data_IF_599367969055
#
_entry.id   IF_599367969055
#
_cell.length_a   1.000
_cell.length_b   1.000
_cell.length_c   1.000
_cell.angle_alpha   90.00
_cell.angle_beta   90.00
_cell.angle_gamma   90.00
#
_symmetry.space_group_name_H-M   'P 1'
#
loop_
_entity.id
_entity.type
_entity.pdbx_description
1 polymer ?
#
# COMPACT_ATOMS: atom_id res chain seq x y z
N UNK A 1 -30.28 15.47 27.76
CA UNK A 1 -29.67 14.33 25.98
C UNK A 1 -28.31 14.86 25.75
N UNK A 2 -27.73 14.13 26.05
CA UNK A 2 -26.25 14.35 24.79
C UNK A 2 -26.33 14.06 23.60
N UNK A 3 -26.22 15.01 22.78
CA UNK A 3 -25.73 14.84 21.46
C UNK A 3 -24.49 14.50 21.11
N UNK A 4 -23.95 13.09 21.00
CA UNK A 4 -22.54 13.07 20.78
C UNK A 4 -22.75 12.83 19.34
N UNK A 5 -22.09 14.15 18.24
CA UNK A 5 -22.02 13.80 16.69
C UNK A 5 -20.61 13.03 16.95
N UNK A 6 -20.65 11.80 17.11
CA UNK A 6 -19.04 11.17 16.78
C UNK A 6 -18.91 10.68 15.27
N UNK A 7 -18.91 12.40 14.43
CA UNK A 7 -18.32 12.76 13.11
C UNK A 7 -16.61 12.37 13.40
N UNK A 8 -16.13 11.60 13.29
CA UNK A 8 -15.83 10.91 11.78
C UNK A 8 -14.10 12.26 11.81
N UNK A 9 -13.48 13.47 12.72
CA UNK A 9 -12.35 13.76 12.23
C UNK A 9 -11.49 13.27 12.82
N UNK A 10 -10.89 11.97 13.51
CA UNK A 10 -9.68 12.08 13.55
C UNK A 10 -8.03 12.21 12.99
N UNK A 11 -8.26 11.85 11.39
CA UNK A 11 -6.81 11.55 10.77
C UNK A 11 -5.91 13.28 10.62
N UNK A 12 -5.33 12.67 10.82
CA UNK A 12 -4.14 14.01 10.74
C UNK A 12 -3.08 13.88 9.70
N UNK A 13 -3.56 15.41 9.03
CA UNK A 13 -2.51 15.97 8.04
C UNK A 13 -1.65 16.74 8.63
N UNK A 14 -0.23 16.69 8.08
CA UNK A 14 0.53 17.83 8.19
C UNK A 14 1.70 17.58 7.00
N UNK A 15 1.51 18.87 6.17
CA UNK A 15 1.93 19.21 4.83
C UNK A 15 1.62 20.25 4.37
N UNK A 16 2.05 20.60 3.26
CA UNK A 16 1.58 21.74 2.41
C UNK A 16 0.10 21.57 1.63
N UNK A 17 -0.57 22.83 1.38
CA UNK A 17 -1.80 23.20 1.18
C UNK A 17 -1.53 23.61 -0.16
N UNK A 18 -2.94 23.71 -1.24
CA UNK A 18 -2.88 24.46 -2.15
C UNK A 18 -4.33 23.96 -2.84
N UNK A 19 -5.12 25.46 -2.44
CA UNK A 19 -6.87 25.50 -3.22
C UNK A 19 -7.63 24.78 -2.06
N UNK A 20 -7.23 24.80 -0.83
CA UNK A 20 -8.15 23.62 -0.11
C UNK A 20 -7.50 22.53 -0.22
N UNK A 21 -6.86 21.99 -0.83
CA UNK A 21 -5.94 20.43 -0.99
C UNK A 21 -5.05 20.34 -0.49
N UNK A 22 -4.25 19.04 -0.17
CA UNK A 22 -3.05 18.30 0.15
C UNK A 22 -2.21 18.26 -1.44
N UNK A 23 -1.18 18.90 -1.12
CA UNK A 23 -0.33 19.45 -2.50
C UNK A 23 0.80 19.60 -2.32
N UNK A 24 2.07 18.85 -2.62
CA UNK A 24 2.99 18.87 -2.28
C UNK A 24 3.64 17.89 -1.27
N UNK A 25 4.48 18.28 0.12
CA UNK A 25 5.31 17.27 0.60
C UNK A 25 4.70 16.79 1.93
N UNK A 26 3.56 15.96 2.08
CA UNK A 26 3.09 15.82 3.76
C UNK A 26 3.18 14.64 4.15
N UNK A 27 2.04 13.87 5.26
CA UNK A 27 2.18 13.48 5.94
C UNK A 27 0.90 13.76 6.62
N UNK A 28 0.14 12.00 5.86
CA UNK A 28 -1.19 11.64 6.61
C UNK A 28 -1.31 10.73 7.71
N UNK A 29 -2.12 10.79 8.70
CA UNK A 29 -1.97 9.60 9.71
C UNK A 29 -3.63 8.94 9.63
N UNK A 30 -3.69 7.95 9.75
CA UNK A 30 -5.18 7.47 9.76
C UNK A 30 -5.30 7.34 11.12
N UNK A 31 -6.57 7.84 12.03
CA UNK A 31 -6.46 7.76 13.76
C UNK A 31 -7.17 6.15 13.79
N UNK A 32 -7.85 5.66 12.64
CA UNK A 32 -8.83 4.71 13.19
C UNK A 32 -7.47 3.71 12.91
N UNK A 33 -7.46 3.54 11.92
CA UNK A 33 -6.02 1.95 11.83
C UNK A 33 -4.61 2.48 12.39
N UNK A 34 -4.08 3.73 12.84
CA UNK A 34 -2.93 3.87 13.01
C UNK A 34 -1.85 3.93 11.40
N UNK A 35 -2.22 3.91 10.68
CA UNK A 35 -0.85 3.80 9.46
C UNK A 35 -1.03 5.05 9.08
N UNK A 36 0.25 5.43 8.33
CA UNK A 36 0.88 6.77 7.93
C UNK A 36 1.38 6.65 6.25
N UNK A 37 0.96 7.65 5.68
CA UNK A 37 1.08 7.80 4.50
C UNK A 37 2.18 9.26 4.48
N UNK A 38 3.27 8.97 3.83
CA UNK A 38 4.66 10.07 3.80
C UNK A 38 4.82 10.57 2.52
N UNK A 39 5.01 11.01 1.93
CA UNK A 39 5.17 11.61 0.60
C UNK A 39 4.86 12.85 -0.45
N UNK A 40 4.66 12.52 -1.31
CA UNK A 40 4.14 13.59 -2.46
C UNK A 40 2.55 14.13 -2.29
N UNK A 41 1.87 14.50 -2.10
CA UNK A 41 0.11 14.75 -2.59
C UNK A 41 -0.05 15.71 -3.70
N UNK A 42 -0.68 14.98 -4.49
CA UNK A 42 -1.10 16.35 -5.40
C UNK A 42 -2.79 15.78 -5.08
N UNK A 43 -3.60 17.42 -5.34
CA UNK A 43 -4.92 17.49 -5.37
C UNK A 43 -5.24 16.58 -3.88
N UNK A 44 -4.58 16.23 -3.23
CA UNK A 44 -5.27 15.43 -2.31
C UNK A 44 -4.89 14.11 -1.81
N UNK A 45 -3.99 13.73 -2.94
CA UNK A 45 -4.39 12.14 -3.27
C UNK A 45 -2.36 11.69 -3.01
N UNK A 46 -2.20 10.95 -2.42
CA UNK A 46 -0.70 10.27 -2.40
C UNK A 46 -0.32 10.05 -4.15
N UNK A 47 0.49 10.46 -4.64
CA UNK A 47 1.41 10.02 -5.64
C UNK A 47 2.36 9.38 -5.63
N UNK A 48 3.33 9.40 -4.65
CA UNK A 48 4.78 8.84 -4.61
C UNK A 48 5.38 8.90 -2.95
N UNK A 49 5.42 8.16 -2.33
CA UNK A 49 5.89 8.26 -1.09
C UNK A 49 5.93 6.96 -0.14
N UNK A 50 5.43 7.00 1.27
CA UNK A 50 5.89 5.61 1.73
C UNK A 50 3.78 5.15 2.23
N UNK A 51 3.46 3.96 2.60
CA UNK A 51 2.98 3.49 3.36
C UNK A 51 3.28 2.92 4.89
N UNK A 52 3.35 3.32 5.56
CA UNK A 52 4.08 2.43 7.02
C UNK A 52 2.65 2.11 7.73
N UNK A 53 2.62 0.71 7.71
CA UNK A 53 1.68 -0.20 9.03
C UNK A 53 2.24 0.13 10.47
N UNK A 54 1.34 -0.15 11.14
CA UNK A 54 1.57 -0.18 12.66
C UNK A 54 2.34 -1.22 13.21
N UNK A 55 2.61 -2.29 12.31
CA UNK A 55 3.56 -3.38 12.59
C UNK A 55 4.96 -2.87 12.26
N UNK A 56 5.20 -1.95 11.76
CA UNK A 56 6.58 -1.19 10.98
C UNK A 56 7.07 -1.99 9.49
N UNK A 57 6.12 -2.78 8.86
CA UNK A 57 5.69 -2.37 7.72
C UNK A 57 5.82 -1.51 6.67
N UNK A 58 6.34 -1.02 5.61
CA UNK A 58 6.13 -0.27 4.82
C UNK A 58 6.17 -0.54 3.23
N UNK A 59 5.41 0.11 2.25
CA UNK A 59 5.53 0.05 1.32
C UNK A 59 6.15 1.34 0.42
N UNK A 60 6.78 1.12 -0.25
CA UNK A 60 7.22 2.54 -0.81
C UNK A 60 7.69 2.04 -2.47
N UNK A 61 6.90 3.66 -3.27
CA UNK A 61 6.44 3.32 -4.38
C UNK A 61 5.97 4.63 -5.10
N UNK A 62 5.57 4.58 -5.96
CA UNK A 62 4.02 5.19 -6.90
C UNK A 62 2.78 4.72 -6.75
N UNK A 63 1.88 5.96 -6.34
CA UNK A 63 0.54 5.72 -6.02
C UNK A 63 -0.41 6.52 -6.86
N UNK A 64 -1.78 5.82 -7.16
CA UNK A 64 -2.81 6.85 -8.06
C UNK A 64 -3.97 6.26 -7.20
N UNK A 65 -4.91 7.09 -6.75
CA UNK A 65 -5.78 6.66 -6.45
C UNK A 65 -5.66 6.17 -4.79
N UNK A 66 -4.96 6.29 -3.81
CA UNK A 66 -4.24 5.97 -2.54
C UNK A 66 -4.05 4.20 -2.78
N UNK A 67 -3.63 3.92 -3.95
CA UNK A 67 -3.33 2.37 -4.07
C UNK A 67 -2.01 2.18 -4.55
N UNK A 68 -1.07 1.43 -4.46
CA UNK A 68 0.39 1.22 -4.85
C UNK A 68 0.25 0.78 -6.55
N UNK A 69 0.68 1.53 -7.20
CA UNK A 69 0.96 1.58 -9.11
C UNK A 69 2.47 1.79 -9.52
N UNK A 70 2.82 1.01 -10.54
CA UNK A 70 4.19 0.76 -10.80
C UNK A 70 5.02 0.47 -10.17
N UNK A 71 6.40 0.42 -10.40
CA UNK A 71 7.37 0.29 -9.49
C UNK A 71 7.60 0.83 -8.17
N UNK A 72 7.60 -0.57 -7.16
CA UNK A 72 7.54 -0.03 -5.37
C UNK A 72 8.08 -1.12 -4.84
N UNK A 73 8.26 -1.52 -3.45
CA UNK A 73 8.65 -1.86 -2.55
C UNK A 73 8.50 -2.23 -1.23
N UNK A 74 7.77 -3.35 -1.05
CA UNK A 74 7.50 -3.44 0.79
C UNK A 74 8.77 -4.11 1.42
N UNK A 75 8.93 -3.42 2.12
CA UNK A 75 9.90 -3.32 3.17
C UNK A 75 8.83 -4.40 4.08
N UNK A 76 9.20 -5.72 5.02
CA UNK A 76 8.98 -6.50 5.77
C UNK A 76 9.77 -6.11 7.32
N UNK A 77 9.23 -6.17 8.67
CA UNK A 77 9.46 -5.84 9.98
C UNK A 77 11.03 -6.82 10.15
N UNK A 78 10.76 -8.18 9.30
CA UNK A 78 11.97 -9.36 9.64
C UNK A 78 13.05 -9.46 8.40
N UNK A 79 12.97 -7.67 7.72
CA UNK A 79 13.93 -7.24 7.08
C UNK A 79 14.16 -8.27 5.45
N UNK A 80 13.25 -8.65 5.02
CA UNK A 80 12.21 -8.86 3.71
C UNK A 80 12.35 -7.55 3.00
N UNK A 81 12.91 -7.77 1.77
CA UNK A 81 12.50 -6.90 1.07
C UNK A 81 11.71 -7.49 -0.73
N UNK A 82 10.61 -7.05 -0.79
CA UNK A 82 9.96 -7.84 -2.05
C UNK A 82 9.55 -6.37 -2.86
N UNK A 83 10.10 -6.50 -4.22
CA UNK A 83 10.37 -5.46 -5.28
C UNK A 83 9.28 -5.93 -6.04
N UNK A 84 8.83 -5.37 -6.94
CA UNK A 84 7.86 -5.41 -8.51
C UNK A 84 7.05 -4.16 -8.75
N UNK A 85 6.59 -4.64 -9.88
CA UNK A 85 5.78 -3.29 -10.52
C UNK A 85 4.06 -3.92 -9.83
N UNK A 86 3.66 -2.91 -9.65
CA UNK A 86 1.87 -3.30 -9.33
C UNK A 86 0.75 -2.34 -10.23
N UNK A 87 0.10 -3.28 -10.54
CA UNK A 87 -1.08 -2.82 -11.54
C UNK A 87 -2.52 -2.65 -10.58
N UNK A 88 -3.51 -2.25 -10.66
CA UNK A 88 -4.16 -1.93 -10.16
C UNK A 88 -5.16 -2.48 -10.85
N UNK A 89 -5.77 -4.26 -10.84
CA UNK A 89 -6.61 -4.39 -11.91
C UNK A 89 -8.30 -4.26 -10.98
N UNK A 90 -9.16 -3.71 -11.33
CA UNK A 90 -10.53 -3.68 -10.68
C UNK A 90 -11.07 -4.82 -10.75
N UNK A 91 -11.63 -5.23 -9.72
CA UNK A 91 -12.35 -6.73 -9.11
C UNK A 91 -13.77 -6.73 -10.10
N UNK A 92 -14.36 -6.35 -10.66
CA UNK A 92 -15.08 -5.75 -11.98
C UNK A 92 -14.76 -6.41 -12.98
N UNK A 93 -12.93 -6.24 -13.58
CA UNK A 93 -12.50 -6.71 -14.81
C UNK A 93 -11.70 -8.02 -14.69
N UNK A 94 -12.14 -8.26 -13.56
CA UNK A 94 -11.34 -10.00 -12.96
C UNK A 94 -12.55 -10.76 -13.22
N UNK A 95 -12.62 -11.95 -13.75
CA UNK A 95 -13.51 -12.90 -14.12
C UNK A 95 -12.86 -13.67 -12.79
N UNK A 96 -14.10 -14.69 -12.24
CA UNK A 96 -13.86 -15.03 -10.52
C UNK A 96 -12.96 -16.13 -10.70
N UNK A 97 -12.69 -16.42 -12.20
CA UNK A 97 -11.41 -17.75 -11.83
C UNK A 97 -9.84 -17.34 -12.44
N UNK A 98 -9.50 -15.89 -12.43
CA UNK A 98 -8.55 -15.02 -12.44
C UNK A 98 -8.07 -14.80 -11.44
N UNK A 99 -8.70 -15.12 -10.18
CA UNK A 99 -8.52 -14.74 -9.08
C UNK A 99 -7.00 -15.58 -8.59
N UNK A 100 -5.68 -14.92 -9.10
CA UNK A 100 -4.29 -15.44 -8.42
C UNK A 100 -4.12 -17.02 -8.32
N UNK A 101 -3.91 -17.66 -9.40
CA UNK A 101 -2.97 -18.80 -9.68
C UNK A 101 -1.80 -18.84 -8.89
N UNK A 102 -1.58 -18.88 -7.60
CA UNK A 102 -0.48 -18.80 -6.94
C UNK A 102 -0.13 -20.89 -7.21
N UNK A 103 1.61 -20.80 -8.43
CA UNK A 103 2.09 -21.49 -8.69
C UNK A 103 3.17 -22.13 -7.55
N UNK A 104 3.31 -22.61 -6.98
CA UNK A 104 3.74 -23.20 -5.46
C UNK A 104 5.18 -24.74 -6.29
N UNK A 105 6.07 -24.33 -6.98
CA UNK A 105 7.11 -25.25 -6.80
C UNK A 105 7.77 -25.62 -5.83
N UNK A 106 8.23 -26.91 -5.54
CA UNK A 106 8.45 -26.97 -4.25
C UNK A 106 9.53 -28.26 -4.25
N UNK A 107 11.00 -28.27 -3.69
CA UNK A 107 12.17 -28.82 -3.88
C UNK A 107 12.33 -30.41 -4.44
N UNK A 108 11.26 -30.87 -4.04
CA UNK A 108 11.19 -32.31 -4.90
C UNK A 108 11.65 -32.32 -6.09
N UNK A 109 11.24 -31.18 -6.99
CA UNK A 109 11.39 -31.45 -8.76
C UNK A 109 13.11 -31.16 -9.05
N UNK A 110 13.62 -30.84 -8.38
CA UNK A 110 15.36 -30.29 -9.29
C UNK A 110 16.08 -31.62 -8.33
N UNK A 111 15.71 -32.87 -7.90
CA UNK A 111 17.02 -33.90 -7.65
C UNK A 111 16.74 -34.93 -8.22
N UNK A 112 16.51 -35.44 -9.45
CA UNK A 112 17.02 -36.41 -9.48
C UNK A 112 18.14 -36.37 -10.58
N UNK A 113 19.10 -37.20 -9.82
CA UNK A 113 19.88 -38.22 -10.82
C UNK A 113 19.83 -39.17 -10.52
N UNK A 114 19.85 -40.28 -10.67
CA UNK A 114 19.52 -42.08 -11.38
C UNK A 114 20.25 -42.23 -10.58
N UNK A 115 20.29 -43.35 -9.70
CA UNK A 115 20.80 -44.33 -9.23
C UNK A 115 21.61 -45.07 -10.35
N UNK A 116 22.87 -45.19 -9.95
CA UNK A 116 23.93 -46.43 -10.56
C UNK A 116 24.42 -47.26 -9.07
#
# INVERSE_FOLDING_TARGET
MIYTDEKQAGDIYSGQWKEGKKDGNGTYIFKKTGMKYVGTFKNGQLVKGKWLYPNGTYFEGTFDNNQPKGHGQWHFVNGNVVQGDYTQIKRADVEQDDLIKLSWKTTSDITAPVSQ
#
